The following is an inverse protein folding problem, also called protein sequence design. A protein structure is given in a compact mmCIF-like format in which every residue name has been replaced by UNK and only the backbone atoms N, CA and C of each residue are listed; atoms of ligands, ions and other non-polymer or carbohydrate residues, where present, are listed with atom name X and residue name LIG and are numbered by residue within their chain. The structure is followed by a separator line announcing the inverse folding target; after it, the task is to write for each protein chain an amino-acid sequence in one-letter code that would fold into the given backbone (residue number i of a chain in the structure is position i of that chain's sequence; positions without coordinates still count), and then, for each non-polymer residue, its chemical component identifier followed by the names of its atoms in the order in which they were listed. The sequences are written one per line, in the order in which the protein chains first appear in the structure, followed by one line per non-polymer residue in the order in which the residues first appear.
data_IF_320604322036
#
_entry.id   IF_320604322036
#
_cell.length_a   1.000
_cell.length_b   1.000
_cell.length_c   1.000
_cell.angle_alpha   90.00
_cell.angle_beta   90.00
_cell.angle_gamma   90.00
#
_symmetry.space_group_name_H-M   'P 1'
#
loop_
_entity.id
_entity.type
_entity.pdbx_description
1 polymer ?
#
# COMPACT_ATOMS: atom_id res chain seq x y z
N UNK A 1 14.61 -12.76 -12.95
CA UNK A 1 15.72 -13.24 -11.59
C UNK A 1 14.43 -13.93 -10.74
N UNK A 2 15.27 -14.79 -9.85
CA UNK A 2 14.20 -15.73 -9.22
C UNK A 2 13.65 -15.27 -8.24
N UNK A 3 14.17 -13.93 -7.45
CA UNK A 3 13.48 -13.19 -6.21
C UNK A 3 13.36 -11.92 -6.71
N UNK A 4 12.58 -10.99 -6.03
CA UNK A 4 12.49 -9.73 -6.34
C UNK A 4 13.68 -8.99 -5.40
N UNK A 5 13.68 -9.15 -4.71
CA UNK A 5 14.77 -8.56 -3.94
C UNK A 5 15.67 -9.31 -2.50
N UNK A 6 16.83 -9.01 -2.31
CA UNK A 6 17.18 -9.96 -0.78
C UNK A 6 16.78 -10.01 0.28
N UNK A 7 15.73 -9.54 0.27
CA UNK A 7 14.68 -9.65 1.73
C UNK A 7 14.01 -11.04 1.69
N UNK A 8 14.00 -11.20 0.70
CA UNK A 8 12.64 -12.60 0.34
C UNK A 8 13.89 -13.65 0.81
N UNK A 9 15.15 -13.43 0.45
CA UNK A 9 16.44 -14.91 0.93
C UNK A 9 16.52 -14.97 2.59
N UNK A 10 16.17 -13.96 3.13
CA UNK A 10 16.38 -13.71 4.58
C UNK A 10 16.00 -15.06 5.28
N UNK A 11 17.12 -15.50 6.42
CA UNK A 11 16.64 -16.73 7.11
C UNK A 11 15.54 -16.14 8.39
N UNK A 12 14.73 -17.07 8.82
CA UNK A 12 13.81 -16.67 9.79
C UNK A 12 14.11 -15.53 11.06
N UNK A 13 15.51 -15.76 11.26
CA UNK A 13 16.59 -15.40 12.72
C UNK A 13 16.38 -13.89 11.89
N UNK A 14 17.49 -13.82 10.54
CA UNK A 14 17.26 -12.12 10.28
C UNK A 14 16.33 -11.61 10.36
N UNK A 15 15.09 -11.94 9.78
CA UNK A 15 13.87 -11.72 9.67
C UNK A 15 13.69 -11.04 10.98
N UNK A 16 13.72 -11.80 12.18
CA UNK A 16 13.40 -11.58 13.63
C UNK A 16 13.87 -10.55 13.64
N UNK A 17 15.60 -10.78 13.86
CA UNK A 17 16.72 -9.52 14.53
C UNK A 17 16.04 -8.09 13.13
N UNK A 18 15.83 -7.91 11.82
CA UNK A 18 15.62 -6.87 11.39
C UNK A 18 14.38 -6.04 12.16
N UNK A 19 13.20 -7.11 12.20
CA UNK A 19 11.87 -6.61 12.93
C UNK A 19 12.26 -5.67 14.26
N UNK A 20 13.31 -6.69 15.19
CA UNK A 20 13.18 -6.19 16.44
C UNK A 20 13.80 -5.22 16.20
N UNK A 21 15.08 -4.66 15.30
CA UNK A 21 15.16 -3.40 15.34
C UNK A 21 14.74 -2.43 13.93
N UNK A 22 13.46 -2.50 13.41
CA UNK A 22 12.57 -1.80 12.92
C UNK A 22 11.53 -1.29 13.92
N UNK A 23 10.82 -2.45 14.36
CA UNK A 23 9.19 -1.62 15.33
C UNK A 23 9.55 -0.73 16.12
N UNK A 24 10.43 -0.88 16.87
CA UNK A 24 10.52 0.72 17.90
C UNK A 24 11.02 2.14 17.06
N UNK A 25 11.74 2.24 16.12
CA UNK A 25 11.93 3.23 15.04
C UNK A 25 10.78 4.06 14.31
N UNK A 26 10.05 2.77 14.05
CA UNK A 26 8.90 3.03 13.44
C UNK A 26 7.53 3.70 14.70
N UNK A 27 7.92 3.20 15.68
CA UNK A 27 6.49 3.36 16.67
C UNK A 27 6.98 4.81 16.69
N UNK A 28 8.22 4.96 17.41
CA UNK A 28 8.92 6.57 17.39
C UNK A 28 8.17 7.13 16.58
N UNK A 29 8.42 7.04 15.05
CA UNK A 29 8.49 7.97 14.44
C UNK A 29 7.11 8.16 14.72
N UNK A 30 6.03 7.29 14.51
CA UNK A 30 4.59 7.16 14.24
C UNK A 30 4.31 8.57 15.39
N UNK A 31 4.70 8.21 16.86
CA UNK A 31 4.11 8.94 18.06
C UNK A 31 5.09 10.40 17.32
N UNK A 32 6.07 10.44 17.04
CA UNK A 32 6.71 11.96 17.10
C UNK A 32 6.34 13.04 16.00
N UNK A 33 5.98 12.14 14.56
CA UNK A 33 5.84 12.71 13.58
C UNK A 33 3.86 12.90 13.23
N UNK A 34 3.33 12.18 14.28
CA UNK A 34 1.80 12.46 13.80
C UNK A 34 0.86 12.18 15.39
N UNK A 35 -0.09 13.53 15.29
CA UNK A 35 -0.92 14.02 16.22
C UNK A 35 -1.51 12.74 17.21
N UNK A 36 -2.20 12.09 16.15
CA UNK A 36 -3.20 11.02 16.96
C UNK A 36 -2.25 9.80 17.14
N UNK A 37 -0.87 9.07 16.90
CA UNK A 37 0.00 8.28 17.45
C UNK A 37 0.61 8.56 18.68
N UNK A 38 0.97 10.09 18.71
CA UNK A 38 1.04 11.07 20.28
C UNK A 38 0.36 10.36 21.02
N UNK A 39 -0.49 10.75 20.82
CA UNK A 39 -1.56 10.71 21.91
C UNK A 39 -2.15 9.03 22.07
N UNK A 40 -2.50 8.26 21.67
CA UNK A 40 -2.28 6.69 21.38
C UNK A 40 -1.03 6.27 22.21
N UNK A 41 -0.03 6.30 21.96
CA UNK A 41 1.36 5.52 22.68
C UNK A 41 1.96 6.61 23.11
N UNK A 42 1.46 7.55 23.54
CA UNK A 42 1.71 8.07 25.09
C UNK A 42 2.63 7.86 26.04
N UNK A 43 1.60 6.60 27.13
CA UNK A 43 1.93 6.21 27.74
C UNK A 43 2.90 4.88 27.96
N UNK A 44 3.41 4.39 26.22
CA UNK A 44 4.30 3.36 26.40
C UNK A 44 5.58 3.15 26.06
N UNK A 45 6.60 2.77 26.60
CA UNK A 45 7.82 2.24 26.38
C UNK A 45 8.08 1.77 24.81
N UNK A 46 8.18 2.89 23.62
CA UNK A 46 8.56 2.09 22.76
C UNK A 46 9.60 1.31 22.13
N UNK A 47 10.67 1.60 22.72
CA UNK A 47 12.04 1.19 22.59
C UNK A 47 11.83 -0.26 23.01
N UNK A 48 10.94 -1.03 24.27
CA UNK A 48 10.92 -2.52 24.49
C UNK A 48 10.07 -3.01 23.84
N UNK A 49 9.14 -2.14 22.28
CA UNK A 49 8.72 -3.25 21.46
C UNK A 49 9.32 -3.58 20.68
N UNK A 50 9.70 -4.67 20.78
CA UNK A 50 10.80 -4.91 20.00
C UNK A 50 10.74 -6.49 19.48
N UNK A 51 9.39 -7.32 19.43
CA UNK A 51 8.95 -8.50 18.71
C UNK A 51 7.24 -8.67 18.57
N UNK A 52 6.63 -9.54 17.98
CA UNK A 52 5.00 -9.54 17.95
C UNK A 52 5.05 -9.24 19.33
N UNK A 53 5.54 -10.10 19.90
CA UNK A 53 4.68 -10.47 21.31
C UNK A 53 4.59 -9.01 21.95
N UNK A 54 5.47 -8.34 21.94
CA UNK A 54 5.54 -6.99 22.44
C UNK A 54 4.90 -5.78 21.80
N UNK A 55 4.46 -5.92 20.48
CA UNK A 55 3.40 -5.27 19.81
C UNK A 55 2.15 -5.63 19.88
N UNK A 56 1.67 -6.68 20.70
CA UNK A 56 0.22 -7.03 20.41
C UNK A 56 -0.22 -6.54 22.02
N UNK A 57 0.97 -6.00 22.38
CA UNK A 57 0.47 -5.00 24.21
C UNK A 57 -0.20 -3.99 23.72
N UNK A 58 0.53 -3.25 22.19
CA UNK A 58 -0.39 -1.96 22.18
C UNK A 58 -1.71 -1.36 21.47
N UNK A 59 -2.32 -0.29 21.47
CA UNK A 59 -3.50 -0.60 21.08
C UNK A 59 -4.23 -0.65 19.63
N UNK A 60 -4.90 -1.54 19.76
CA UNK A 60 -5.34 -1.59 17.70
C UNK A 60 -6.29 -0.48 17.81
N UNK A 61 -5.43 0.22 16.36
CA UNK A 61 -6.41 1.32 15.63
C UNK A 61 -7.83 0.58 14.76
N UNK A 62 -8.99 1.36 15.10
CA UNK A 62 -9.44 0.28 14.57
C UNK A 62 -10.20 1.62 13.52
N UNK A 63 -11.10 1.10 12.09
CA UNK A 63 -11.16 1.71 10.79
C UNK A 63 -12.18 2.81 11.32
N UNK A 64 -12.92 2.12 12.14
CA UNK A 64 -14.42 3.28 12.83
C UNK A 64 -13.80 4.45 13.47
N UNK A 65 -12.63 4.44 14.18
CA UNK A 65 -11.89 5.48 14.88
C UNK A 65 -11.27 6.23 14.05
N UNK A 66 -10.74 5.56 13.07
CA UNK A 66 -10.18 5.94 11.69
C UNK A 66 -11.36 7.46 11.11
N UNK A 67 -12.31 6.82 10.57
CA UNK A 67 -13.35 7.40 10.40
C UNK A 67 -14.28 8.67 11.43
N UNK A 68 -14.15 8.59 12.41
CA UNK A 68 -14.53 9.63 13.33
C UNK A 68 -13.32 10.50 13.70
N UNK A 69 -12.21 10.38 13.38
CA UNK A 69 -11.27 11.13 13.56
C UNK A 69 -10.99 12.06 12.36
N UNK A 70 -11.23 11.56 11.38
CA UNK A 70 -11.05 12.20 9.85
C UNK A 70 -12.35 13.24 9.98
N UNK A 71 -13.51 13.19 10.80
CA UNK A 71 -14.96 13.89 10.65
C UNK A 71 -14.36 15.15 11.62
N UNK A 72 -13.80 14.58 12.77
CA UNK A 72 -13.13 15.87 13.94
C UNK A 72 -11.77 16.46 13.33
N UNK A 73 -10.95 16.17 12.06
CA UNK A 73 -9.66 17.05 11.74
C UNK A 73 -9.36 16.25 10.40
N UNK A 74 -10.01 17.15 9.49
CA UNK A 74 -9.75 16.45 8.09
C UNK A 74 -8.66 16.93 7.75
N UNK A 75 -8.08 16.11 6.22
CA UNK A 75 -8.80 15.31 6.14
C UNK A 75 -8.04 13.40 6.76
N UNK A 76 -7.31 13.83 7.28
CA UNK A 76 -6.34 12.25 7.52
C UNK A 76 -6.79 12.19 9.01
N UNK A 77 -7.35 12.95 9.87
CA UNK A 77 -7.92 12.64 11.08
C UNK A 77 -6.41 12.92 11.93
N UNK A 78 -5.16 13.44 11.84
CA UNK A 78 -3.99 13.03 12.36
C UNK A 78 -3.29 11.72 12.35
N UNK A 79 -3.74 11.08 11.78
CA UNK A 79 -2.78 9.73 11.27
C UNK A 79 -1.55 10.01 10.17
N UNK A 80 -1.58 11.33 9.21
CA UNK A 80 -0.48 11.09 8.64
C UNK A 80 0.69 12.19 9.18
N UNK A 81 1.87 11.94 8.62
CA UNK A 81 2.89 13.08 8.82
C UNK A 81 2.83 14.16 7.74
N UNK A 82 2.97 15.21 7.76
CA UNK A 82 2.40 16.38 7.34
C UNK A 82 1.43 16.41 6.88
N UNK A 83 0.94 17.82 5.60
CA UNK A 83 -0.36 18.18 5.43
C UNK A 83 -0.71 17.63 4.05
N UNK A 84 -2.26 17.43 3.92
CA UNK A 84 -2.53 16.83 2.69
C UNK A 84 -1.67 17.67 0.61
N UNK A 85 -1.26 18.45 1.66
CA UNK A 85 -0.40 18.97 -0.23
C UNK A 85 1.13 18.17 0.01
N UNK A 86 1.57 17.37 0.69
CA UNK A 86 2.51 16.55 0.55
C UNK A 86 2.31 15.20 -0.01
N UNK A 87 0.88 14.95 -0.41
CA UNK A 87 1.00 13.70 -1.08
C UNK A 87 0.50 14.17 -2.29
N UNK A 88 1.24 13.36 -3.70
CA UNK A 88 0.43 13.12 -5.00
C UNK A 88 -1.06 12.84 -4.81
N UNK A 89 -1.55 12.08 -4.18
CA UNK A 89 -3.20 11.44 -4.21
C UNK A 89 -3.55 11.94 -3.24
N UNK A 90 -4.82 11.56 -3.17
CA UNK A 90 -5.86 11.19 -1.82
C UNK A 90 -6.77 10.40 -2.42
N UNK A 91 -6.77 9.31 -1.71
CA UNK A 91 -8.17 8.49 -2.01
C UNK A 91 -9.41 8.50 -1.04
N UNK A 92 -10.74 7.60 -1.55
CA UNK A 92 -11.40 7.34 -0.74
C UNK A 92 -11.85 5.90 -0.61
N UNK A 93 -11.61 5.09 0.70
CA UNK A 93 -12.36 3.93 0.53
C UNK A 93 -14.12 3.60 0.97
N UNK A 94 -14.13 3.08 0.70
CA UNK A 94 -15.24 2.81 1.78
C UNK A 94 -15.16 2.46 3.40
N UNK A 95 -16.32 3.69 3.11
CA UNK A 95 -16.30 3.64 4.76
C UNK A 95 -16.41 4.96 5.47
N UNK A 96 -16.78 6.21 4.57
CA UNK A 96 -15.85 6.73 3.34
C UNK A 96 -14.53 7.24 4.81
N UNK A 97 -13.54 6.61 4.37
CA UNK A 97 -11.82 6.99 4.75
C UNK A 97 -11.17 7.52 3.73
N UNK A 98 -10.75 8.79 4.20
CA UNK A 98 -9.63 9.27 3.26
C UNK A 98 -8.20 8.77 3.37
N UNK A 99 -7.36 8.31 2.63
CA UNK A 99 -6.06 8.08 2.24
C UNK A 99 -5.16 8.59 1.65
N UNK A 100 -3.84 8.99 1.98
CA UNK A 100 -3.20 9.59 1.16
C UNK A 100 -2.40 8.21 0.25
N UNK A 101 -2.14 8.85 -1.14
CA UNK A 101 -1.11 7.71 -1.94
C UNK A 101 -0.29 8.78 -2.67
N UNK A 102 0.93 7.95 -2.88
CA UNK A 102 2.17 8.56 -3.77
C UNK A 102 2.44 7.54 -4.46
N UNK A 103 3.46 7.94 -5.80
CA UNK A 103 3.79 7.21 -6.94
C UNK A 103 4.82 6.54 -6.98
N UNK A 104 5.50 7.12 -6.03
CA UNK A 104 7.29 6.58 -5.66
C UNK A 104 7.22 4.88 -5.32
N UNK A 105 8.42 4.42 -5.31
CA UNK A 105 8.95 3.23 -4.54
C UNK A 105 7.93 2.48 -4.40
N UNK A 106 7.03 1.65 -5.12
CA UNK A 106 6.46 0.57 -4.85
C UNK A 106 5.74 1.07 -3.37
N UNK A 107 5.12 2.17 -3.23
CA UNK A 107 4.04 2.41 -2.42
C UNK A 107 3.49 1.73 -1.44
N UNK A 108 2.85 1.06 -2.32
CA UNK A 108 1.78 0.03 -1.67
C UNK A 108 2.46 -1.58 -1.48
N UNK A 109 3.73 -1.75 -1.70
CA UNK A 109 4.53 -2.86 -1.43
C UNK A 109 3.92 -4.11 -2.00
N UNK A 110 3.23 -3.86 -3.40
CA UNK A 110 2.77 -4.73 -4.42
C UNK A 110 3.52 -5.30 -5.45
N UNK A 111 5.16 -4.81 -5.74
CA UNK A 111 5.80 -5.30 -6.46
C UNK A 111 6.45 -6.43 -6.39
N UNK A 112 6.69 -7.01 -5.28
CA UNK A 112 6.97 -8.33 -5.47
C UNK A 112 5.68 -9.32 -5.01
N UNK A 113 4.73 -9.23 -4.68
CA UNK A 113 3.57 -10.00 -5.05
C UNK A 113 3.45 -10.08 -7.05
N UNK A 114 3.10 -9.13 -8.07
CA UNK A 114 3.33 -9.13 -9.35
C UNK A 114 4.39 -9.83 -9.62
N UNK A 115 5.67 -9.23 -9.26
CA UNK A 115 7.05 -9.97 -9.66
C UNK A 115 6.89 -11.75 -9.51
N UNK A 116 6.55 -12.14 -7.95
CA UNK A 116 6.03 -13.51 -8.29
C UNK A 116 5.14 -14.18 -8.93
N UNK A 117 4.12 -13.15 -9.41
CA UNK A 117 3.24 -14.07 -10.77
C UNK A 117 4.43 -14.16 -12.04
N UNK A 118 5.35 -13.78 -12.41
CA UNK A 118 6.40 -14.16 -13.38
C UNK A 118 6.08 -12.78 -13.71
N UNK A 119 5.68 -11.39 -13.64
CA UNK A 119 5.23 -10.42 -14.65
C UNK A 119 6.77 -9.70 -14.45
N UNK A 120 6.86 -9.34 -15.71
CA UNK A 120 8.16 -8.26 -15.52
C UNK A 120 8.66 -7.45 -16.32
N UNK A 121 10.16 -6.98 -17.00
CA UNK A 121 9.65 -5.52 -18.05
C UNK A 121 9.81 -6.30 -19.30
N UNK A 122 9.36 -7.23 -19.79
CA UNK A 122 8.75 -7.55 -21.42
C UNK A 122 7.57 -7.93 -20.78
N UNK A 123 6.30 -7.61 -20.23
CA UNK A 123 4.87 -7.95 -20.14
C UNK A 123 4.70 -6.26 -20.26
N UNK A 124 3.54 -6.48 -20.76
CA UNK A 124 1.83 -5.52 -20.85
C UNK A 124 1.22 -6.10 -20.11
N UNK A 125 0.80 -5.56 -18.99
CA UNK A 125 -0.43 -5.85 -18.05
C UNK A 125 -1.70 -4.59 -17.81
N UNK A 126 -2.87 -5.14 -18.41
CA UNK A 126 -3.77 -4.41 -18.57
C UNK A 126 -4.49 -4.53 -16.87
N UNK A 127 -4.55 -3.44 -16.73
CA UNK A 127 -4.99 -3.20 -15.09
C UNK A 127 -6.69 -2.95 -15.19
N UNK A 128 -7.60 -3.32 -14.83
CA UNK A 128 -9.09 -3.18 -14.82
C UNK A 128 -9.10 -2.74 -13.54
N UNK A 129 -8.81 -2.76 -12.53
CA UNK A 129 -9.51 -1.78 -11.29
C UNK A 129 -9.48 -0.18 -11.50
N UNK A 130 -10.60 -0.12 -11.07
CA UNK A 130 -11.19 1.34 -11.05
C UNK A 130 -10.43 2.40 -10.56
N UNK A 131 -9.59 3.31 -11.09
CA UNK A 131 -8.70 4.42 -11.29
C UNK A 131 -9.26 5.60 -10.59
N UNK A 132 -10.95 5.60 -9.93
CA UNK A 132 -11.74 6.81 -9.66
C UNK A 132 -12.13 6.55 -8.14
N UNK A 133 -11.34 7.43 -7.22
CA UNK A 133 -11.62 8.41 -6.01
C UNK A 133 -10.92 7.00 -5.75
N UNK A 134 -10.57 5.41 -5.31
CA UNK A 134 -10.32 4.96 -4.82
C UNK A 134 -9.01 4.36 -5.26
N UNK A 135 -8.16 3.38 -4.42
CA UNK A 135 -6.44 3.78 -5.05
C UNK A 135 -6.68 2.31 -5.50
N UNK A 136 -7.60 1.51 -5.89
CA UNK A 136 -7.05 -0.02 -6.05
C UNK A 136 -6.15 0.20 -7.77
N UNK A 137 -6.52 1.04 -8.74
CA UNK A 137 -5.82 1.25 -9.73
C UNK A 137 -4.55 1.64 -9.61
N UNK A 138 -4.19 2.74 -9.28
CA UNK A 138 -3.41 3.01 -8.43
C UNK A 138 -1.99 2.08 -8.11
N UNK A 139 -2.67 1.67 -7.15
CA UNK A 139 -1.94 0.37 -6.20
C UNK A 139 -1.48 -0.90 -7.02
N UNK A 140 -2.06 -1.28 -8.50
CA UNK A 140 -1.59 -2.01 -9.23
C UNK A 140 -0.56 -1.86 -10.30
N UNK A 141 -1.00 -0.39 -10.69
CA UNK A 141 0.13 0.38 -11.70
C UNK A 141 1.06 0.53 -11.08
N UNK A 142 1.14 1.02 -10.08
CA UNK A 142 2.30 1.31 -9.04
C UNK A 142 3.57 -0.02 -9.00
N UNK A 143 2.62 -1.40 -8.39
CA UNK A 143 3.16 -2.56 -8.15
C UNK A 143 3.88 -2.76 -9.58
N UNK A 144 2.78 -2.83 -10.42
CA UNK A 144 3.43 -3.14 -12.26
C UNK A 144 4.44 -2.27 -12.54
N UNK A 145 4.65 -1.06 -12.54
CA UNK A 145 5.86 -0.32 -12.98
C UNK A 145 7.10 -0.63 -12.17
N UNK A 146 6.85 -0.98 -10.54
CA UNK A 146 8.13 -1.74 -10.01
C UNK A 146 8.84 -2.77 -10.47
N UNK A 147 8.25 -3.44 -11.22
CA UNK A 147 8.78 -4.68 -11.35
C UNK A 147 9.32 -4.24 -13.41
N UNK A 148 9.14 -3.35 -13.81
CA UNK A 148 9.58 -2.42 -14.78
C UNK A 148 8.61 -3.06 -16.03
N UNK A 149 7.45 -3.83 -15.59
CA UNK A 149 6.27 -4.03 -17.13
C UNK A 149 5.35 -2.94 -17.36
N UNK A 150 4.90 -2.68 -18.79
CA UNK A 150 4.29 -1.44 -19.26
C UNK A 150 2.77 -2.02 -18.54
N UNK A 151 1.95 -0.76 -18.17
CA UNK A 151 0.45 -0.32 -17.78
C UNK A 151 0.04 -0.03 -18.94
N UNK A 152 -1.42 -0.85 -19.40
CA UNK A 152 -2.77 -0.37 -19.86
C UNK A 152 -3.53 -0.21 -18.88
N UNK A 153 -4.24 1.25 -19.03
CA UNK A 153 -4.94 1.51 -17.73
C UNK A 153 -6.23 1.20 -18.37
N UNK A 154 -6.75 0.33 -18.40
CA UNK A 154 -8.24 -0.25 -18.55
C UNK A 154 -9.66 0.10 -18.24
N UNK A 155 -9.37 0.38 -16.46
CA UNK A 155 -10.15 0.41 -15.51
C UNK A 155 -11.37 0.15 -15.62
N UNK A 156 -12.46 0.08 -15.39
CA UNK A 156 -13.90 -0.34 -15.33
C UNK A 156 -14.79 -0.07 -16.78
N UNK A 157 -15.57 -1.37 -16.91
CA UNK A 157 -16.35 -1.59 -17.96
C UNK A 157 -15.91 -0.99 -19.22
N UNK A 158 -16.62 -1.41 -20.34
CA UNK A 158 -16.67 -1.23 -21.77
C UNK A 158 -15.76 -2.48 -22.25
N UNK A 159 -16.22 -3.85 -21.92
CA UNK A 159 -15.17 -5.14 -21.77
C UNK A 159 -14.98 -5.30 -23.66
N UNK A 160 -15.83 -5.19 -24.17
CA UNK A 160 -15.35 -5.26 -25.98
C UNK A 160 -14.25 -4.35 -26.61
N UNK A 161 -14.47 -3.20 -26.12
CA UNK A 161 -13.65 -2.04 -26.35
C UNK A 161 -11.94 -3.02 -25.56
N UNK A 162 -12.16 -3.01 -24.29
CA UNK A 162 -10.88 -3.80 -23.48
C UNK A 162 -10.33 -5.14 -24.16
N UNK A 163 -11.23 -6.01 -24.60
CA UNK A 163 -10.73 -7.16 -24.80
C UNK A 163 -10.10 -7.05 -26.52
N UNK A 164 -10.64 -5.85 -27.37
CA UNK A 164 -10.02 -5.86 -28.30
C UNK A 164 -8.74 -5.03 -28.32
N UNK A 165 -8.46 -4.05 -27.97
CA UNK A 165 -7.68 -3.31 -26.91
C UNK A 165 -6.59 -4.30 -26.83
N UNK A 166 -6.49 -5.67 -25.59
CA UNK A 166 -5.86 -6.25 -25.36
C UNK A 166 -4.79 -7.30 -26.41
N UNK A 167 -5.91 -7.34 -27.56
CA UNK A 167 -5.19 -7.94 -28.56
C UNK A 167 -4.58 -7.56 -29.47
N UNK A 168 -4.85 -6.19 -29.72
CA UNK A 168 -4.30 -4.76 -30.69
C UNK A 168 -2.98 -5.01 -30.21
N UNK A 169 -2.60 -4.54 -28.65
CA UNK A 169 -1.80 -4.03 -27.87
C UNK A 169 -0.55 -5.37 -27.56
N UNK A 170 -0.92 -6.60 -27.73
CA UNK A 170 -0.69 -7.92 -27.25
C UNK A 170 -0.11 -7.87 -25.72
N UNK A 171 -1.55 -7.34 -24.71
CA UNK A 171 -1.36 -7.74 -23.48
C UNK A 171 -1.09 -9.38 -23.49
N UNK A 172 -0.28 -9.28 -22.03
CA UNK A 172 0.46 -10.69 -21.47
C UNK A 172 -0.07 -10.94 -20.00
N UNK A 173 -0.56 -10.24 -19.80
CA UNK A 173 -1.56 -10.52 -18.17
C UNK A 173 -2.43 -9.14 -18.33
N UNK A 174 -3.30 -9.99 -17.62
CA UNK A 174 -4.88 -8.52 -16.69
C UNK A 174 -4.81 -9.47 -15.52
N UNK A 175 -5.34 -7.74 -14.54
CA UNK A 175 -5.15 -7.92 -13.22
C UNK A 175 -7.19 -7.42 -12.95
N UNK A 176 -7.21 -7.38 -12.19
CA UNK A 176 -9.07 -6.87 -12.27
C UNK A 176 -9.75 -8.16 -10.93
N UNK A 177 -10.76 -7.34 -10.85
CA UNK A 177 -12.04 -8.41 -10.39
C UNK A 177 -12.48 -9.58 -11.12
N UNK A 178 -12.64 -10.57 -11.09
CA UNK A 178 -13.22 -11.44 -11.62
C UNK A 178 -14.47 -11.57 -11.01
N UNK A 179 -15.99 -11.28 -11.71
CA UNK A 179 -16.76 -11.34 -11.64
C UNK A 179 -18.20 -12.58 -12.57
N UNK A 180 -17.88 -13.56 -12.02
CA UNK A 180 -18.65 -14.52 -12.59
C UNK A 180 -20.03 -14.76 -12.30
#
# INVERSE_FOLDING_TARGET
MKFFDDLEIRTKEKRASDLAAALPLQLIHARDHTKTYREILSEFDLSKVTSLASLSSLPITRKSSISQAQKSAPPFGGYTVGTSSNFEHIFQSPGPIYEPGQTSNDWWRLGRFIHALGIGNNDIVQNCFSYHMTPAGMMFENGVKTVGATVFPAGIGQSELQVRAASDIGVTAIQGHLIF
#
